data_IF_188809094438
#
_entry.id   IF_188809094438
#
_cell.length_a   1.000
_cell.length_b   1.000
_cell.length_c   1.000
_cell.angle_alpha   90.00
_cell.angle_beta   90.00
_cell.angle_gamma   90.00
#
_symmetry.space_group_name_H-M   'P 1'
#
loop_
_entity.id
_entity.type
_entity.pdbx_description
1 polymer ?
#
# COMPACT_ATOMS: atom_id res chain seq x y z
N UNK A 1 0.54 -8.82 -11.90
CA UNK A 1 -0.98 -8.71 -10.46
C UNK A 1 -0.61 -9.63 -9.46
N UNK A 2 0.08 -8.88 -8.38
CA UNK A 2 0.04 -10.23 -6.99
C UNK A 2 -1.45 -10.03 -6.10
N UNK A 3 -2.43 -10.62 -6.53
CA UNK A 3 -3.49 -10.48 -5.58
C UNK A 3 -3.56 -11.81 -4.42
N UNK A 4 -3.73 -11.38 -2.93
CA UNK A 4 -3.84 -11.89 -1.71
C UNK A 4 -4.90 -12.22 -1.16
N UNK A 5 -5.92 -13.36 -0.61
CA UNK A 5 -6.47 -12.99 0.52
C UNK A 5 -6.16 -12.08 1.91
N UNK A 6 -6.77 -11.61 2.13
CA UNK A 6 -6.72 -10.94 3.95
C UNK A 6 -6.58 -11.91 5.00
N UNK A 7 -7.01 -12.96 4.96
CA UNK A 7 -6.23 -14.25 6.20
C UNK A 7 -4.80 -14.39 5.61
N UNK A 8 -4.87 -14.64 4.37
CA UNK A 8 -3.52 -15.23 4.30
C UNK A 8 -2.47 -14.27 4.40
N UNK A 9 -2.47 -13.09 4.31
CA UNK A 9 -1.90 -12.15 4.51
C UNK A 9 -1.38 -11.36 6.06
N UNK A 10 -2.40 -11.76 6.77
CA UNK A 10 -2.68 -11.31 7.73
C UNK A 10 -1.83 -12.50 9.11
N UNK A 11 -1.60 -13.82 8.60
CA UNK A 11 -1.07 -14.29 8.92
C UNK A 11 0.27 -14.78 8.85
N UNK A 12 0.63 -14.09 7.60
CA UNK A 12 2.03 -14.35 7.02
C UNK A 12 2.79 -12.86 6.56
N UNK A 13 2.66 -11.76 7.01
CA UNK A 13 2.42 -10.46 7.16
C UNK A 13 4.48 -10.18 6.72
N UNK A 14 5.10 -10.68 7.77
CA UNK A 14 6.60 -10.54 8.16
C UNK A 14 6.60 -11.70 6.64
N UNK A 15 6.39 -12.73 6.17
CA UNK A 15 6.89 -13.45 5.21
C UNK A 15 6.53 -12.50 3.57
N UNK A 16 5.57 -11.64 3.71
CA UNK A 16 5.03 -11.23 2.42
C UNK A 16 5.66 -9.79 2.12
N UNK A 17 6.14 -9.15 3.70
CA UNK A 17 7.33 -8.17 3.59
C UNK A 17 8.60 -8.77 2.96
N UNK A 18 8.76 -9.44 3.21
CA UNK A 18 10.01 -9.77 2.79
C UNK A 18 10.46 -10.53 1.19
N UNK A 19 9.62 -11.08 1.28
CA UNK A 19 8.99 -11.61 -0.44
C UNK A 19 9.04 -10.92 -1.44
N UNK A 20 8.14 -9.56 -0.78
CA UNK A 20 7.96 -8.95 -1.65
C UNK A 20 8.17 -7.50 -1.71
N UNK A 21 9.23 -7.22 -1.20
CA UNK A 21 10.01 -5.92 -0.79
C UNK A 21 10.27 -4.94 -2.07
N UNK A 22 9.72 -3.99 -2.11
CA UNK A 22 9.86 -3.38 -3.30
C UNK A 22 8.60 -3.59 -4.17
N UNK A 23 7.63 -4.18 -4.25
CA UNK A 23 6.72 -5.42 -4.97
C UNK A 23 5.08 -4.26 -4.10
N UNK A 24 3.63 -4.16 -4.97
CA UNK A 24 2.50 -3.56 -4.70
C UNK A 24 2.03 -5.09 -4.81
N UNK A 25 1.09 -5.69 -3.47
CA UNK A 25 0.26 -6.75 -3.01
C UNK A 25 -1.26 -6.09 -3.10
N UNK A 26 -1.99 -6.53 -3.84
CA UNK A 26 -3.13 -6.10 -3.96
C UNK A 26 -4.04 -7.43 -2.66
N UNK A 27 -4.66 -6.92 -1.46
CA UNK A 27 -5.22 -7.69 -0.67
C UNK A 27 -6.52 -7.44 -1.23
N UNK A 28 -7.52 -8.62 -0.73
CA UNK A 28 -8.84 -9.23 -1.16
C UNK A 28 -9.40 -9.94 -0.08
N UNK A 29 -10.77 -9.60 -0.41
CA UNK A 29 -11.76 -10.39 0.72
C UNK A 29 -12.86 -10.74 -0.01
N UNK A 30 -13.11 -12.01 -0.16
CA UNK A 30 -14.16 -12.54 -0.92
C UNK A 30 -14.57 -12.44 -2.58
N UNK A 31 -13.32 -12.49 -2.54
CA UNK A 31 -12.63 -11.82 -4.30
C UNK A 31 -12.87 -10.02 -4.52
N UNK A 32 -13.27 -9.70 -3.85
CA UNK A 32 -13.02 -8.36 -4.13
C UNK A 32 -11.73 -7.88 -3.40
N UNK A 33 -10.76 -7.16 -4.63
CA UNK A 33 -10.31 -5.99 -3.87
C UNK A 33 -10.06 -5.04 -3.07
N UNK A 34 -10.03 -4.95 -1.41
CA UNK A 34 -9.91 -4.10 -0.53
C UNK A 34 -9.24 -3.34 -0.02
N UNK A 35 -7.77 -3.39 -0.48
CA UNK A 35 -6.74 -2.54 -0.39
C UNK A 35 -5.23 -2.77 -1.10
N UNK A 36 -4.26 -2.04 -0.94
CA UNK A 36 -2.83 -2.17 -1.53
C UNK A 36 -1.85 -2.56 -1.16
N UNK A 37 -0.80 -3.05 -0.37
CA UNK A 37 0.18 -3.50 0.17
C UNK A 37 1.49 -2.84 -0.59
N UNK A 38 1.82 -2.25 -0.09
CA UNK A 38 3.62 -1.48 -0.88
C UNK A 38 4.68 -1.62 0.22
N UNK A 39 5.69 -2.44 -0.05
CA UNK A 39 6.33 -2.81 1.13
C UNK A 39 7.92 -1.88 0.46
N UNK A 40 8.36 -1.21 1.22
CA UNK A 40 9.27 -0.08 1.37
C UNK A 40 10.59 -0.30 1.44
N UNK A 41 11.88 -0.49 1.28
CA UNK A 41 13.15 -0.44 2.04
C UNK A 41 13.17 0.76 3.32
N UNK A 42 13.94 0.34 3.87
CA UNK A 42 14.63 1.50 4.70
C UNK A 42 15.18 2.71 3.87
N UNK A 43 15.83 2.44 3.02
CA UNK A 43 16.29 3.85 2.21
C UNK A 43 15.47 4.66 1.54
N UNK A 44 14.05 4.04 1.42
CA UNK A 44 12.92 4.77 0.65
C UNK A 44 11.99 5.63 1.60
N UNK A 45 12.60 5.66 2.82
CA UNK A 45 11.41 5.82 4.61
C UNK A 45 11.11 7.28 4.26
N UNK A 46 12.20 8.00 4.02
CA UNK A 46 11.17 9.71 3.84
C UNK A 46 10.56 9.97 2.58
N UNK A 47 11.05 9.47 1.32
CA UNK A 47 10.05 9.44 0.19
C UNK A 47 8.90 8.78 0.70
N UNK A 48 8.77 7.54 1.15
CA UNK A 48 7.15 6.71 1.13
C UNK A 48 6.53 7.60 2.76
N UNK A 49 7.14 8.09 3.30
CA UNK A 49 6.37 9.30 4.67
C UNK A 49 5.69 10.49 3.26
N UNK A 50 6.65 10.62 2.55
CA UNK A 50 6.14 11.80 2.08
C UNK A 50 4.75 11.24 0.98
N UNK A 51 5.22 10.46 0.18
CA UNK A 51 4.02 9.98 -0.44
C UNK A 51 2.58 9.26 0.20
N UNK A 52 2.61 8.80 1.04
CA UNK A 52 1.73 8.73 2.42
C UNK A 52 0.88 9.88 2.68
N UNK A 53 2.23 11.17 3.09
CA UNK A 53 1.32 11.99 3.45
C UNK A 53 0.64 13.07 2.38
N UNK A 54 0.59 13.01 1.24
CA UNK A 54 0.44 12.75 0.14
C UNK A 54 -1.06 12.10 0.02
N UNK A 55 -1.21 10.77 -0.36
CA UNK A 55 -2.30 10.03 -0.43
C UNK A 55 -3.27 10.56 0.87
N UNK A 56 -2.69 10.42 2.02
CA UNK A 56 -3.67 11.01 3.06
C UNK A 56 -4.54 12.51 2.49
N UNK A 57 -3.73 13.18 2.37
CA UNK A 57 -4.28 14.52 1.99
C UNK A 57 -5.34 14.81 1.10
N UNK A 58 -4.59 14.00 -0.41
CA UNK A 58 -5.41 13.91 -1.55
C UNK A 58 -7.02 12.48 -1.18
N UNK A 59 -6.81 11.93 -0.54
CA UNK A 59 -8.19 11.35 0.09
C UNK A 59 -8.90 12.43 0.96
N UNK A 60 -8.40 13.28 1.63
CA UNK A 60 -9.23 14.05 2.53
C UNK A 60 -10.16 14.90 1.98
N UNK A 61 -9.21 15.94 0.68
CA UNK A 61 -9.53 16.18 -0.03
C UNK A 61 -9.31 16.64 -1.15
N UNK A 62 -10.46 15.80 -2.11
CA UNK A 62 -9.82 15.84 -3.33
C UNK A 62 -9.91 16.89 -4.43
N UNK A 63 -10.26 18.44 -4.03
CA UNK A 63 -10.39 19.79 -4.41
C UNK A 63 -9.02 20.27 -4.65
N UNK A 64 -7.84 19.95 -4.12
CA UNK A 64 -6.49 20.39 -3.52
C UNK A 64 -5.88 20.40 -4.75
N UNK A 65 -5.91 19.45 -5.65
CA UNK A 65 -4.98 19.29 -7.15
C UNK A 65 -5.52 20.28 -8.37
N UNK A 66 -7.10 21.08 -7.60
CA UNK A 66 -6.95 22.37 -9.01
C UNK A 66 -6.81 23.74 -9.09
N UNK A 67 -5.58 23.41 -7.74
CA UNK A 67 -4.66 24.96 -7.87
C UNK A 67 -3.39 24.67 -7.77
N UNK A 68 -2.52 23.85 -8.32
CA UNK A 68 -1.33 23.33 -8.84
C UNK A 68 -1.24 23.49 -10.30
#
# INVERSE_FOLDING_TARGET
MIQKDIREVRTNLTKYINKYNGRKIYISKYNKIIGELKFYSSKEKDQVRLDIAKEIIKSADPELELLQ
#
